data_IF_372678464007
#
_entry.id   IF_372678464007
#
_cell.length_a   1.000
_cell.length_b   1.000
_cell.length_c   1.000
_cell.angle_alpha   90.00
_cell.angle_beta   90.00
_cell.angle_gamma   90.00
#
_symmetry.space_group_name_H-M   'P 1'
#
loop_
_entity.id
_entity.type
_entity.pdbx_description
1 polymer ?
#
# COMPACT_ATOMS: atom_id res chain seq x y z
N UNK A 1 -3.45 -71.92 -6.98
CA UNK A 1 -3.67 -70.82 -5.86
C UNK A 1 -4.69 -69.85 -6.72
N UNK A 2 -5.42 -69.44 -5.82
CA UNK A 2 -7.00 -68.55 -6.76
C UNK A 2 -6.10 -67.15 -6.31
N UNK A 3 -5.65 -66.71 -6.96
CA UNK A 3 -5.34 -64.92 -7.14
C UNK A 3 -6.95 -64.19 -7.45
N UNK A 4 -7.71 -63.85 -6.34
CA UNK A 4 -8.80 -63.19 -6.19
C UNK A 4 -8.63 -61.94 -7.02
N UNK A 5 -8.85 -61.52 -8.08
CA UNK A 5 -8.30 -60.17 -9.03
C UNK A 5 -9.38 -58.96 -8.17
N UNK A 6 -8.54 -57.71 -8.25
CA UNK A 6 -9.80 -56.87 -8.09
C UNK A 6 -10.82 -56.76 -8.47
N UNK A 7 -11.83 -56.53 -8.26
CA UNK A 7 -12.96 -56.51 -9.45
C UNK A 7 -13.09 -55.12 -9.97
N UNK A 8 -13.88 -54.35 -10.69
CA UNK A 8 -14.01 -53.25 -11.55
C UNK A 8 -14.48 -52.54 -10.81
N UNK A 9 -15.61 -52.92 -10.04
CA UNK A 9 -16.66 -52.15 -8.78
C UNK A 9 -15.69 -51.76 -7.67
N UNK A 10 -15.16 -52.27 -7.26
CA UNK A 10 -14.26 -52.22 -6.64
C UNK A 10 -13.15 -50.88 -6.21
N UNK A 11 -12.36 -50.63 -7.51
CA UNK A 11 -11.89 -49.80 -8.41
C UNK A 11 -12.61 -48.15 -8.54
N UNK A 12 -14.16 -48.93 -8.64
CA UNK A 12 -14.26 -47.39 -9.14
C UNK A 12 -15.16 -47.13 -7.58
N UNK A 13 -15.28 -47.73 -6.65
CA UNK A 13 -15.56 -47.25 -5.76
C UNK A 13 -14.74 -46.81 -4.65
N UNK A 14 -13.66 -47.16 -4.60
CA UNK A 14 -12.07 -46.19 -4.25
C UNK A 14 -12.37 -44.59 -4.64
N UNK A 15 -12.15 -45.31 -5.86
CA UNK A 15 -12.02 -43.75 -6.78
C UNK A 15 -13.28 -42.12 -6.49
N UNK A 16 -14.33 -42.78 -6.25
CA UNK A 16 -15.50 -42.04 -5.64
C UNK A 16 -15.12 -41.48 -4.31
N UNK A 17 -15.13 -42.23 -3.29
CA UNK A 17 -14.52 -42.11 -2.28
C UNK A 17 -13.54 -40.90 -2.44
N UNK A 18 -12.12 -41.38 -3.19
CA UNK A 18 -10.50 -40.45 -3.13
C UNK A 18 -11.22 -38.87 -3.58
N UNK A 19 -12.05 -39.30 -4.42
CA UNK A 19 -12.66 -38.14 -4.89
C UNK A 19 -13.55 -37.17 -4.36
N UNK A 20 -14.36 -37.63 -3.48
CA UNK A 20 -15.54 -36.76 -2.47
C UNK A 20 -14.33 -36.15 -1.36
N UNK A 21 -13.40 -36.74 -0.90
CA UNK A 21 -12.36 -36.76 0.22
C UNK A 21 -11.87 -35.50 -0.52
N UNK A 22 -10.74 -35.76 -1.38
CA UNK A 22 -10.02 -34.80 -2.23
C UNK A 22 -10.89 -33.30 -2.21
N UNK A 23 -12.26 -33.29 -2.54
CA UNK A 23 -13.34 -32.61 -2.83
C UNK A 23 -13.27 -31.37 -1.62
N UNK A 24 -13.41 -31.69 -0.04
CA UNK A 24 -13.46 -30.84 0.82
C UNK A 24 -11.96 -31.10 1.47
N UNK A 25 -10.99 -31.99 1.20
CA UNK A 25 -9.76 -31.93 1.87
C UNK A 25 -8.83 -30.82 0.90
N UNK A 26 -8.78 -30.74 0.09
CA UNK A 26 -8.24 -29.60 -1.03
C UNK A 26 -8.28 -28.01 -0.72
N UNK A 27 -10.03 -27.14 -0.92
CA UNK A 27 -10.20 -25.46 -0.26
C UNK A 27 -9.74 -25.92 1.27
N UNK A 28 -10.01 -26.76 2.12
CA UNK A 28 -9.77 -26.77 3.86
C UNK A 28 -8.26 -26.60 3.90
N UNK A 29 -7.06 -27.42 3.36
CA UNK A 29 -6.07 -27.15 3.21
C UNK A 29 -5.40 -25.92 2.51
N UNK A 30 -6.28 -25.53 1.42
CA UNK A 30 -5.59 -23.98 0.84
C UNK A 30 -6.14 -23.03 1.50
N UNK A 31 -6.81 -22.91 2.58
CA UNK A 31 -7.42 -21.90 3.34
C UNK A 31 -6.33 -22.00 4.71
N UNK A 32 -5.75 -23.08 5.20
CA UNK A 32 -5.55 -23.50 6.31
C UNK A 32 -3.73 -22.74 6.11
N UNK A 33 -3.29 -22.95 4.66
CA UNK A 33 -2.05 -22.53 4.02
C UNK A 33 -1.81 -20.50 3.99
N UNK A 34 -2.97 -20.47 3.08
CA UNK A 34 -3.29 -19.24 2.82
C UNK A 34 -3.14 -17.96 4.11
N UNK A 35 -4.18 -18.82 5.26
CA UNK A 35 -4.17 -18.13 6.79
C UNK A 35 -2.70 -18.35 7.45
N UNK A 36 -2.24 -19.39 7.12
CA UNK A 36 -0.78 -19.57 8.16
C UNK A 36 0.25 -18.32 7.37
N UNK A 37 0.25 -18.42 5.79
CA UNK A 37 1.10 -17.52 5.38
C UNK A 37 0.63 -15.67 5.66
N UNK A 38 -0.06 -15.55 5.84
CA UNK A 38 -0.65 -14.13 6.36
C UNK A 38 -0.05 -14.16 8.34
N UNK A 39 -0.50 -15.14 8.48
CA UNK A 39 0.21 -15.00 10.17
C UNK A 39 1.53 -14.76 10.35
N UNK A 40 1.97 -15.84 9.28
CA UNK A 40 3.89 -15.65 9.34
C UNK A 40 4.25 -14.49 8.54
N UNK A 41 3.71 -13.51 7.83
CA UNK A 41 4.05 -12.56 7.19
C UNK A 41 3.72 -11.34 8.08
N UNK A 42 2.98 -10.99 8.94
CA UNK A 42 2.21 -10.59 9.58
C UNK A 42 4.09 -10.65 10.62
N UNK A 43 4.34 -11.61 11.54
CA UNK A 43 5.39 -11.94 12.52
C UNK A 43 6.48 -11.51 12.15
N UNK A 44 7.12 -11.75 10.73
CA UNK A 44 8.01 -11.59 10.65
C UNK A 44 8.30 -10.34 9.90
N UNK A 45 7.34 -9.58 10.07
CA UNK A 45 7.58 -7.92 9.06
C UNK A 45 7.62 -7.27 10.45
N UNK A 46 7.31 -7.70 11.85
CA UNK A 46 7.04 -7.10 13.00
C UNK A 46 8.57 -7.36 13.51
N UNK A 47 8.76 -8.22 13.51
CA UNK A 47 10.60 -9.10 13.69
C UNK A 47 11.44 -8.37 13.25
N UNK A 48 11.08 -7.86 11.94
CA UNK A 48 12.58 -7.25 10.98
C UNK A 48 11.99 -5.61 12.06
N UNK A 49 11.01 -5.45 11.98
CA UNK A 49 11.04 -3.79 12.56
C UNK A 49 11.54 -3.67 13.93
N UNK A 50 11.25 -4.64 14.67
CA UNK A 50 11.58 -4.89 16.34
C UNK A 50 13.21 -4.70 16.56
N UNK A 51 13.91 -5.59 15.49
CA UNK A 51 15.33 -6.01 15.51
C UNK A 51 16.05 -4.51 14.43
N UNK A 52 15.39 -4.36 13.48
CA UNK A 52 15.83 -3.17 13.33
C UNK A 52 16.20 -1.69 14.06
N UNK A 53 15.27 -1.49 14.59
CA UNK A 53 14.50 -0.47 15.74
C UNK A 53 15.62 -0.77 17.43
N UNK A 54 15.85 -1.96 17.39
CA UNK A 54 17.19 -2.49 18.17
C UNK A 54 18.68 -2.09 17.93
N UNK A 55 18.73 -2.47 16.67
CA UNK A 55 20.06 -1.99 15.89
C UNK A 55 20.61 -0.70 15.39
N UNK A 56 19.32 0.32 15.45
CA UNK A 56 19.34 1.45 15.00
C UNK A 56 19.51 2.45 16.10
N UNK A 57 19.48 1.94 17.23
CA UNK A 57 20.19 2.71 18.33
C UNK A 57 21.64 3.40 18.42
N UNK A 58 22.49 1.51 17.85
CA UNK A 58 23.86 1.52 17.66
C UNK A 58 24.37 2.22 16.90
N UNK A 59 23.41 1.98 15.95
CA UNK A 59 23.99 2.83 14.40
C UNK A 59 22.97 3.88 13.98
N UNK A 60 23.00 4.94 14.14
CA UNK A 60 22.20 6.06 13.98
C UNK A 60 22.42 6.05 12.21
N UNK A 61 21.06 6.70 11.57
CA UNK A 61 21.38 6.83 10.12
C UNK A 61 21.06 5.26 9.87
N UNK A 62 20.93 4.74 10.70
CA UNK A 62 20.62 2.88 9.85
C UNK A 62 18.89 2.81 9.20
N UNK A 63 19.43 2.66 7.82
CA UNK A 63 17.73 2.44 7.06
C UNK A 63 17.38 0.64 7.05
N UNK A 64 16.01 0.75 7.31
CA UNK A 64 14.88 -0.71 7.44
C UNK A 64 15.33 -1.47 6.45
N UNK A 65 15.09 -1.04 4.77
CA UNK A 65 16.02 -1.84 3.64
C UNK A 65 17.19 -2.14 3.74
N UNK A 66 17.90 -1.61 4.09
CA UNK A 66 19.27 -2.02 3.92
C UNK A 66 19.41 -2.98 4.99
N UNK A 67 19.00 -2.83 5.97
CA UNK A 67 19.11 -3.73 7.38
C UNK A 67 18.65 -5.37 6.72
N UNK A 68 16.78 -4.84 6.09
CA UNK A 68 16.41 -6.13 6.00
C UNK A 68 17.39 -6.68 5.15
N UNK A 69 17.93 -6.01 3.85
CA UNK A 69 18.92 -6.73 2.61
C UNK A 69 20.10 -7.53 3.15
N UNK A 70 20.35 -6.91 4.29
CA UNK A 70 22.00 -7.48 4.56
C UNK A 70 21.92 -8.91 5.98
N UNK A 71 20.70 -8.78 6.34
CA UNK A 71 20.23 -9.90 7.88
C UNK A 71 19.64 -11.11 7.14
N UNK A 72 18.62 -10.82 6.35
CA UNK A 72 17.61 -11.62 5.46
C UNK A 72 17.96 -12.40 3.78
N UNK A 73 18.56 -11.13 3.53
CA UNK A 73 18.86 -11.18 1.79
C UNK A 73 17.85 -10.58 0.85
N UNK A 74 17.61 -11.72 -0.19
CA UNK A 74 17.08 -10.35 -1.33
C UNK A 74 15.47 -10.61 -1.06
N UNK A 75 14.76 -9.71 -1.16
CA UNK A 75 12.94 -9.03 -0.80
C UNK A 75 12.46 -10.41 -1.14
N UNK A 76 12.56 -11.24 -2.25
CA UNK A 76 12.17 -11.89 -2.75
C UNK A 76 11.32 -13.54 -1.64
N UNK A 77 12.06 -13.67 -0.91
CA UNK A 77 11.61 -14.68 -0.09
C UNK A 77 11.46 -14.42 1.27
N UNK A 78 11.26 -13.05 1.30
CA UNK A 78 11.25 -12.85 3.14
C UNK A 78 8.97 -12.73 3.41
N UNK A 79 8.02 -12.75 2.14
CA UNK A 79 7.06 -13.66 2.45
C UNK A 79 7.04 -14.80 1.95
N UNK A 80 5.87 -15.18 3.21
CA UNK A 80 5.41 -17.00 2.79
C UNK A 80 4.59 -16.99 1.51
N UNK A 81 4.03 -16.26 0.94
CA UNK A 81 2.67 -15.85 -0.06
C UNK A 81 3.19 -15.60 -1.13
N UNK A 82 4.81 -14.89 -1.43
CA UNK A 82 5.49 -14.69 -2.58
C UNK A 82 5.35 -13.56 -2.51
N UNK A 83 4.72 -12.28 -1.63
CA UNK A 83 4.84 -11.14 -1.49
C UNK A 83 6.32 -10.11 -1.47
N UNK A 84 5.99 -8.88 -1.75
CA UNK A 84 7.11 -7.97 -1.77
C UNK A 84 6.90 -7.37 -0.54
N UNK A 85 8.42 -7.28 0.28
CA UNK A 85 8.56 -6.37 1.46
C UNK A 85 8.74 -5.03 1.36
N UNK A 86 8.11 -3.92 1.89
CA UNK A 86 8.62 -2.46 1.31
C UNK A 86 8.53 -1.77 2.83
N UNK A 87 10.04 -1.43 3.46
CA UNK A 87 10.39 -1.42 4.75
C UNK A 87 11.09 0.51 4.58
N UNK A 88 10.01 1.24 5.25
CA UNK A 88 10.14 2.35 5.61
C UNK A 88 10.46 2.93 7.34
N UNK A 89 11.61 3.72 6.94
CA UNK A 89 12.38 4.21 8.64
C UNK A 89 12.38 5.49 8.64
N UNK A 90 12.62 6.20 9.82
CA UNK A 90 12.37 7.42 10.43
C UNK A 90 12.65 7.26 11.46
N UNK A 91 13.77 8.81 11.57
CA UNK A 91 13.97 8.85 13.53
C UNK A 91 13.13 9.72 13.52
N UNK A 92 12.82 9.36 15.18
CA UNK A 92 12.04 10.62 16.56
C UNK A 92 13.31 11.40 17.06
N UNK A 93 14.37 10.71 17.27
CA UNK A 93 15.63 11.18 18.03
C UNK A 93 17.11 10.59 17.43
N UNK A 94 17.63 10.92 17.56
CA UNK A 94 19.52 10.50 17.16
C UNK A 94 19.34 9.12 17.35
N UNK A 95 18.78 8.15 18.25
CA UNK A 95 18.89 6.97 18.97
C UNK A 95 17.54 6.19 18.91
N UNK A 96 16.67 7.13 18.15
CA UNK A 96 15.37 6.48 18.33
C UNK A 96 14.53 6.60 17.22
N UNK A 97 14.81 5.19 16.52
CA UNK A 97 14.39 4.97 14.78
C UNK A 97 12.72 4.08 14.87
N UNK A 98 11.93 4.65 14.22
CA UNK A 98 11.05 3.89 14.15
C UNK A 98 10.56 3.28 13.00
N UNK A 99 10.31 2.11 12.53
CA UNK A 99 10.15 1.03 11.41
C UNK A 99 8.90 0.87 10.99
N UNK A 100 8.61 0.89 9.69
CA UNK A 100 7.55 0.16 8.98
C UNK A 100 7.99 -0.81 7.90
N UNK A 101 7.21 -1.99 7.83
CA UNK A 101 7.08 -2.93 7.04
C UNK A 101 5.96 -3.21 6.42
N UNK A 102 5.40 -2.71 5.37
CA UNK A 102 4.68 -3.24 4.44
C UNK A 102 4.66 -4.40 3.51
N UNK A 103 3.68 -5.06 2.97
CA UNK A 103 3.47 -6.35 2.38
C UNK A 103 2.87 -6.06 1.13
N UNK A 104 2.86 -6.41 -0.28
CA UNK A 104 2.42 -6.17 -1.21
C UNK A 104 1.03 -7.21 -1.35
N UNK A 105 0.88 -8.58 -0.84
CA UNK A 105 -0.29 -9.33 -0.68
C UNK A 105 -0.79 -9.00 0.53
N UNK A 106 0.09 -8.92 1.45
CA UNK A 106 -0.87 -9.26 2.97
C UNK A 106 -0.93 -7.84 3.43
N UNK A 107 -0.27 -6.77 3.78
CA UNK A 107 -0.96 -5.29 3.87
C UNK A 107 -2.50 -4.81 3.50
N UNK A 108 -3.87 -5.08 4.31
CA UNK A 108 -4.77 -4.83 4.29
C UNK A 108 -5.56 -3.11 4.88
N UNK A 109 -4.58 -2.61 5.34
CA UNK A 109 -5.25 -1.18 5.88
C UNK A 109 -5.14 -0.54 4.72
N UNK A 110 -6.19 0.33 4.59
CA UNK A 110 -6.67 0.43 3.26
C UNK A 110 -5.64 2.04 2.76
N UNK A 111 -5.16 2.44 3.10
CA UNK A 111 -4.18 3.75 3.36
C UNK A 111 -2.91 3.32 2.81
N UNK A 112 -2.56 2.36 3.51
CA UNK A 112 -0.95 1.66 3.21
C UNK A 112 -1.25 0.63 2.17
N UNK A 113 -2.27 -0.12 1.73
CA UNK A 113 -2.64 -1.10 0.74
C UNK A 113 -2.63 -0.07 -0.16
N UNK A 114 -3.12 1.15 -0.75
CA UNK A 114 -3.62 1.81 -2.12
C UNK A 114 -2.01 2.40 -2.00
N UNK A 115 -1.19 3.04 -1.00
CA UNK A 115 -0.04 3.28 -1.05
C UNK A 115 1.24 2.70 -1.80
N UNK A 116 0.62 1.01 -1.59
CA UNK A 116 1.51 -0.09 -2.21
C UNK A 116 1.25 -0.44 -3.47
N UNK A 117 0.09 -0.10 -3.80
CA UNK A 117 -0.87 -0.24 -5.65
C UNK A 117 0.42 0.19 -6.16
N UNK A 118 0.53 1.77 -5.58
CA UNK A 118 1.37 2.66 -6.92
C UNK A 118 2.73 2.26 -6.91
N UNK A 119 3.10 1.79 -5.52
CA UNK A 119 4.73 1.40 -5.58
C UNK A 119 4.89 0.35 -6.17
N UNK A 120 3.88 -1.17 -6.33
CA UNK A 120 4.00 -2.31 -7.41
C UNK A 120 3.75 -1.46 -8.77
N UNK A 121 2.90 -0.99 -9.08
CA UNK A 121 2.70 -0.35 -10.40
C UNK A 121 4.06 0.13 -10.78
N UNK A 122 4.84 0.98 -10.16
CA UNK A 122 5.78 1.96 -10.85
C UNK A 122 7.49 0.51 -11.05
N UNK A 123 7.03 -0.27 -9.46
CA UNK A 123 8.06 -1.17 -9.83
C UNK A 123 8.02 -2.32 -11.10
N UNK A 124 6.68 -2.08 -11.43
CA UNK A 124 6.67 -2.99 -12.82
C UNK A 124 6.90 -2.41 -13.97
N UNK A 125 6.76 -0.99 -13.90
CA UNK A 125 7.03 -0.74 -15.33
C UNK A 125 8.29 -0.07 -15.02
N UNK A 126 9.14 0.18 -14.29
CA UNK A 126 10.37 0.71 -14.52
C UNK A 126 11.54 -0.14 -15.26
N UNK A 127 11.21 -0.99 -15.87
CA UNK A 127 12.01 -1.99 -16.97
C UNK A 127 11.24 -2.09 -18.02
N UNK A 128 10.71 -1.77 -18.21
CA UNK A 128 9.55 -1.49 -19.19
C UNK A 128 9.55 -0.98 -20.40
N UNK A 129 9.59 -1.25 -21.46
CA UNK A 129 10.17 -0.57 -22.66
C UNK A 129 8.42 0.14 -22.64
N UNK A 130 8.18 1.59 -23.59
CA UNK A 130 7.15 2.32 -23.92
C UNK A 130 6.23 1.27 -24.40
N UNK A 131 6.33 0.27 -25.57
CA UNK A 131 4.95 -0.10 -25.92
C UNK A 131 4.64 -1.24 -25.05
N UNK A 132 5.60 -2.09 -23.68
CA UNK A 132 4.73 -3.05 -22.85
C UNK A 132 4.40 -1.86 -21.85
N UNK A 133 4.67 -0.47 -21.56
CA UNK A 133 4.01 0.17 -20.73
C UNK A 133 2.76 0.65 -20.95
N UNK A 134 2.55 0.82 -22.14
CA UNK A 134 1.18 1.03 -22.71
C UNK A 134 0.17 0.16 -23.07
N UNK A 135 0.95 -1.34 -22.80
CA UNK A 135 0.05 -2.47 -23.23
C UNK A 135 -0.08 -2.77 -21.36
N UNK A 136 0.65 -2.77 -20.73
CA UNK A 136 0.68 -2.87 -19.19
C UNK A 136 -0.95 -1.51 -18.55
N UNK A 137 -0.32 -0.58 -18.91
CA UNK A 137 -1.42 0.56 -18.40
C UNK A 137 -2.55 0.52 -19.02
N UNK A 138 -2.86 -0.03 -20.29
CA UNK A 138 -4.15 -0.28 -21.13
C UNK A 138 -4.44 1.27 -22.21
N UNK A 139 -3.42 2.21 -22.13
CA UNK A 139 -3.23 3.24 -23.10
C UNK A 139 -2.77 2.95 -24.29
N UNK A 140 -3.02 4.04 -25.56
CA UNK A 140 -2.01 3.84 -26.83
C UNK A 140 -1.14 4.78 -26.97
N UNK A 141 -1.54 6.06 -26.16
CA UNK A 141 -0.69 7.42 -26.42
C UNK A 141 0.13 7.39 -25.67
N UNK A 142 1.69 7.99 -25.69
CA UNK A 142 2.53 7.56 -24.41
C UNK A 142 2.27 8.85 -23.55
N UNK A 143 1.02 8.77 -23.26
CA UNK A 143 0.49 9.60 -21.73
C UNK A 143 1.14 9.00 -20.57
N UNK A 144 2.35 9.03 -20.42
CA UNK A 144 2.59 8.32 -18.65
C UNK A 144 2.69 9.08 -17.69
N UNK A 145 1.48 9.63 -17.19
CA UNK A 145 1.41 10.80 -15.98
C UNK A 145 0.35 10.33 -15.16
N UNK A 146 0.41 10.59 -14.19
CA UNK A 146 -0.14 10.49 -12.34
C UNK A 146 -2.05 10.39 -13.09
N UNK A 147 -2.40 10.95 -13.97
CA UNK A 147 -3.60 10.64 -14.64
C UNK A 147 -4.02 8.98 -15.16
N UNK A 148 -3.20 8.82 -16.22
CA UNK A 148 -3.23 7.22 -16.44
C UNK A 148 -2.63 6.38 -15.75
N UNK A 149 -1.94 6.85 -14.76
CA UNK A 149 -1.77 5.56 -13.27
C UNK A 149 -2.17 5.32 -12.58
N UNK A 150 -3.42 6.60 -12.15
CA UNK A 150 -4.29 6.48 -11.33
C UNK A 150 -5.54 5.75 -11.80
N UNK A 151 -5.82 5.49 -13.11
CA UNK A 151 -6.84 5.00 -13.83
C UNK A 151 -6.59 4.04 -14.31
N UNK A 152 -5.09 3.26 -14.07
CA UNK A 152 -4.87 1.94 -14.37
C UNK A 152 -4.95 1.33 -12.84
N UNK A 153 -4.83 2.09 -11.00
CA UNK A 153 -4.68 1.70 -9.98
C UNK A 153 -6.62 1.56 -9.84
N UNK A 154 -7.31 2.34 -10.47
CA UNK A 154 -8.78 2.55 -9.79
C UNK A 154 -9.16 1.50 -10.69
N UNK A 155 -9.08 0.99 -12.18
CA UNK A 155 -9.63 -0.33 -12.53
C UNK A 155 -9.79 -1.11 -11.67
N UNK A 156 -8.21 -1.71 -11.49
CA UNK A 156 -8.13 -2.91 -10.74
C UNK A 156 -8.53 -3.16 -8.92
N UNK A 157 -9.16 -1.53 -8.38
CA UNK A 157 -9.82 -1.49 -7.09
C UNK A 157 -11.23 -1.48 -7.65
N UNK A 158 -11.51 -2.09 -8.65
CA UNK A 158 -13.16 -1.83 -8.69
C UNK A 158 -13.63 -0.70 -9.07
N UNK A 159 -12.85 0.30 -9.90
CA UNK A 159 -13.50 1.11 -10.05
C UNK A 159 -14.42 2.43 -9.51
N UNK A 160 -14.11 2.82 -8.35
CA UNK A 160 -14.34 3.57 -7.17
C UNK A 160 -13.54 3.95 -5.91
N UNK A 161 -13.25 4.91 -5.67
CA UNK A 161 -12.22 4.94 -4.87
C UNK A 161 -13.19 4.90 -3.18
N UNK A 162 -12.06 4.31 -2.56
CA UNK A 162 -12.64 3.77 -1.21
C UNK A 162 -12.96 5.04 -0.21
N UNK A 163 -14.25 4.98 0.25
CA UNK A 163 -14.25 5.80 1.89
C UNK A 163 -12.92 6.14 2.48
N UNK A 164 -12.19 7.01 3.19
CA UNK A 164 -11.45 6.86 4.14
C UNK A 164 -12.17 6.55 5.49
N UNK A 165 -11.08 5.90 6.52
CA UNK A 165 -11.73 4.90 7.28
C UNK A 165 -12.48 6.19 8.57
N UNK A 166 -13.55 5.83 8.90
CA UNK A 166 -14.49 6.52 9.95
C UNK A 166 -13.03 7.02 11.43
N UNK A 167 -12.24 6.36 11.59
CA UNK A 167 -11.29 5.89 12.86
C UNK A 167 -10.36 7.00 12.69
N UNK A 168 -9.98 7.44 11.39
CA UNK A 168 -9.87 8.44 10.79
C UNK A 168 -9.86 9.94 10.83
N UNK A 169 -11.27 9.85 10.38
CA UNK A 169 -11.85 11.15 10.78
C UNK A 169 -12.56 11.55 11.61
N UNK A 170 -12.57 10.82 13.15
CA UNK A 170 -12.94 11.19 13.51
C UNK A 170 -12.03 11.56 15.09
N UNK A 171 -10.19 12.03 14.60
CA UNK A 171 -9.19 12.35 15.30
C UNK A 171 -9.07 13.43 14.32
N UNK A 172 -9.61 13.97 13.40
CA UNK A 172 -9.31 15.25 12.21
C UNK A 172 -9.42 16.41 12.98
N UNK A 173 -9.37 17.59 13.17
CA UNK A 173 -9.51 18.61 13.97
C UNK A 173 -11.18 18.87 13.28
N UNK A 174 -11.26 19.40 11.77
CA UNK A 174 -11.80 19.74 10.99
C UNK A 174 -12.71 19.11 9.65
N UNK A 175 -12.12 17.66 9.28
CA UNK A 175 -12.54 16.72 8.94
C UNK A 175 -13.88 15.55 9.44
N UNK A 176 -14.28 15.67 10.54
CA UNK A 176 -15.02 14.97 11.19
C UNK A 176 -15.96 14.67 10.87
N UNK A 177 -17.09 15.28 10.31
CA UNK A 177 -18.43 15.86 9.81
C UNK A 177 -18.32 15.06 8.06
N UNK A 178 -17.24 15.11 7.40
CA UNK A 178 -17.26 14.71 6.07
C UNK A 178 -17.52 13.35 5.78
N UNK A 179 -18.37 13.18 5.38
CA UNK A 179 -18.93 11.52 4.97
C UNK A 179 -18.35 11.07 3.73
N UNK A 180 -18.09 11.42 2.87
CA UNK A 180 -17.65 11.35 1.57
C UNK A 180 -16.32 11.45 0.58
N UNK A 181 -15.17 11.49 2.22
CA UNK A 181 -13.66 11.68 1.74
C UNK A 181 -13.45 10.30 1.37
N UNK A 182 -12.66 9.86 0.31
CA UNK A 182 -12.06 9.07 -0.34
C UNK A 182 -10.40 8.90 -0.78
N UNK A 183 -10.34 7.78 -0.32
CA UNK A 183 -8.67 7.93 -0.66
C UNK A 183 -8.15 7.31 -1.74
N UNK A 184 -7.06 7.99 -2.17
CA UNK A 184 -6.90 7.84 -3.78
C UNK A 184 -5.44 9.12 -4.10
N UNK A 185 -4.71 7.72 -4.93
CA UNK A 185 -3.15 8.22 -5.05
C UNK A 185 -3.39 9.23 -5.86
N UNK A 186 -1.95 10.29 -5.56
CA UNK A 186 -1.19 11.42 -6.03
C UNK A 186 0.05 10.75 -6.94
N UNK A 187 0.34 11.24 -8.08
CA UNK A 187 1.49 10.95 -8.57
C UNK A 187 2.39 12.29 -8.67
N UNK A 188 3.62 12.28 -8.57
CA UNK A 188 4.22 13.68 -8.57
C UNK A 188 5.62 13.10 -9.16
N UNK A 189 7.02 14.62 -8.75
CA UNK A 189 8.25 14.35 -9.52
C UNK A 189 8.04 14.45 -11.29
N UNK A 190 9.37 14.86 -11.57
CA UNK A 190 9.04 15.67 -12.90
C UNK A 190 9.03 14.13 -13.77
N UNK A 191 8.77 12.93 -13.17
CA UNK A 191 9.28 11.85 -13.85
C UNK A 191 8.04 10.87 -12.90
N UNK A 192 6.84 11.20 -12.76
CA UNK A 192 5.88 10.79 -12.20
C UNK A 192 6.23 9.78 -11.46
N UNK A 193 7.28 9.19 -10.55
CA UNK A 193 7.81 8.30 -10.12
C UNK A 193 8.06 8.34 -8.77
N UNK A 194 7.14 9.51 -7.93
CA UNK A 194 6.59 9.57 -6.84
C UNK A 194 5.17 9.34 -6.27
N UNK A 195 4.86 9.03 -5.02
CA UNK A 195 3.52 8.83 -5.02
C UNK A 195 3.17 9.05 -3.18
N UNK A 196 1.99 9.54 -3.05
CA UNK A 196 1.06 9.81 -1.96
C UNK A 196 -0.31 9.85 -2.26
N UNK A 197 -0.65 9.28 -0.83
CA UNK A 197 -2.35 9.16 -0.63
C UNK A 197 -2.88 9.98 -0.20
N UNK A 198 -3.47 10.58 -0.80
CA UNK A 198 -4.88 11.72 0.05
C UNK A 198 -6.42 11.34 -0.09
N UNK A 199 -6.72 12.03 0.33
CA UNK A 199 -8.24 12.30 0.77
C UNK A 199 -9.39 13.00 0.31
N UNK A 200 -9.97 13.67 -0.92
CA UNK A 200 -10.98 14.02 -1.03
C UNK A 200 -12.27 13.65 -1.85
N UNK A 201 -13.48 14.44 -2.12
CA UNK A 201 -15.04 13.87 -2.87
C UNK A 201 -15.03 13.20 -3.64
N UNK A 202 -13.74 13.11 -4.67
CA UNK A 202 -13.86 12.77 -5.87
C UNK A 202 -14.21 11.14 -5.85
N UNK A 203 -14.97 10.49 -6.72
CA UNK A 203 -15.13 9.18 -6.54
C UNK A 203 -14.42 8.35 -7.35
N UNK A 204 -13.78 9.24 -8.28
CA UNK A 204 -12.61 8.45 -9.42
C UNK A 204 -12.14 9.28 -10.31
N UNK A 205 -11.36 8.76 -11.80
CA UNK A 205 -10.35 10.26 -12.01
C UNK A 205 -11.41 11.04 -13.50
N UNK A 206 -12.62 11.36 -13.06
CA UNK A 206 -13.27 11.86 -13.75
C UNK A 206 -13.84 13.60 -13.43
N UNK A 207 -13.62 13.88 -11.62
CA UNK A 207 -14.49 15.07 -11.26
C UNK A 207 -13.20 15.83 -11.62
N UNK A 208 -13.60 17.20 -11.55
CA UNK A 208 -12.79 18.85 -11.84
C UNK A 208 -12.19 19.21 -10.58
N UNK A 209 -12.51 18.62 -9.87
CA UNK A 209 -11.81 19.57 -8.32
C UNK A 209 -11.19 18.35 -7.72
N UNK A 210 -10.59 17.06 -8.88
CA UNK A 210 -9.97 16.37 -7.86
C UNK A 210 -8.40 16.21 -6.72
N UNK A 211 -8.10 17.56 -7.46
CA UNK A 211 -6.72 17.92 -6.98
C UNK A 211 -6.65 18.70 -5.61
N UNK A 212 -7.76 19.27 -5.10
CA UNK A 212 -7.89 19.62 -3.49
C UNK A 212 -7.94 18.65 -2.85
N UNK A 213 -6.89 18.50 -1.27
CA UNK A 213 -7.08 18.21 -0.27
C UNK A 213 -7.03 18.99 0.83
N UNK A 214 -7.25 17.99 2.00
CA UNK A 214 -6.69 18.86 3.65
C UNK A 214 -6.50 17.54 4.50
N UNK A 215 -6.02 16.01 3.71
CA UNK A 215 -5.73 15.20 4.32
C UNK A 215 -4.78 14.31 3.53
N UNK A 216 -3.72 14.05 4.10
CA UNK A 216 -2.08 13.20 3.42
C UNK A 216 -2.15 12.17 4.03
N UNK A 217 -1.53 11.02 3.39
CA UNK A 217 -1.35 9.92 4.18
C UNK A 217 0.64 10.15 4.26
N UNK A 218 0.91 9.86 4.98
CA UNK A 218 2.70 9.86 4.92
C UNK A 218 3.12 8.10 5.23
N UNK A 219 3.61 7.35 4.60
CA UNK A 219 3.52 6.32 4.19
C UNK A 219 5.26 6.47 4.84
N UNK A 220 5.73 6.98 5.38
CA UNK A 220 7.17 6.60 5.88
C UNK A 220 6.84 6.14 7.83
N UNK A 221 5.69 6.82 8.43
CA UNK A 221 5.34 7.01 9.31
C UNK A 221 3.81 6.48 9.91
N UNK A 222 2.84 5.86 8.18
CA UNK A 222 2.25 4.98 8.81
C UNK A 222 0.75 6.14 9.17
N UNK A 223 1.27 7.35 8.94
CA UNK A 223 0.10 8.61 10.03
C UNK A 223 -0.55 9.14 8.78
N UNK A 224 -1.89 9.87 9.25
CA UNK A 224 -2.52 11.03 8.29
C UNK A 224 -1.93 12.81 9.03
N UNK A 225 -2.16 13.40 7.74
CA UNK A 225 -1.81 14.97 8.37
C UNK A 225 -2.79 15.80 7.43
N UNK A 226 -3.58 16.05 8.59
CA UNK A 226 -4.65 17.34 8.41
C UNK A 226 -4.00 18.88 7.84
N UNK A 227 -4.32 19.48 6.94
CA UNK A 227 -3.69 20.58 6.28
C UNK A 227 -4.95 21.29 7.28
N UNK A 228 -4.35 22.39 7.78
CA UNK A 228 -4.96 23.43 8.69
C UNK A 228 -5.00 25.25 8.27
N UNK A 229 -4.69 25.18 6.94
CA UNK A 229 -4.73 26.93 6.63
C UNK A 229 -5.68 27.34 6.47
N UNK A 230 -5.72 28.38 7.01
CA UNK A 230 -7.45 29.79 7.11
C UNK A 230 -7.48 30.35 6.05
N UNK A 231 -8.24 30.57 5.54
CA UNK A 231 -8.12 31.62 4.12
C UNK A 231 -7.70 32.79 4.94
N UNK A 232 -7.48 33.48 4.14
CA UNK A 232 -6.54 35.29 4.99
C UNK A 232 -7.86 36.20 5.43
N UNK A 233 -9.53 36.03 5.40
CA UNK A 233 -10.51 36.84 5.10
C UNK A 233 -11.62 36.70 5.37
N UNK A 234 -11.51 34.76 6.25
CA UNK A 234 -12.69 34.13 6.91
C UNK A 234 -12.22 33.16 7.40
N UNK A 235 -12.70 32.50 8.50
CA UNK A 235 -12.26 31.46 9.22
C UNK A 235 -12.61 29.69 8.56
N UNK A 236 -12.76 30.06 7.23
CA UNK A 236 -13.18 28.73 6.47
C UNK A 236 -11.16 28.05 6.68
N UNK A 237 -11.45 26.73 5.65
CA UNK A 237 -10.10 25.99 5.36
C UNK A 237 -9.54 26.07 4.30
N UNK A 238 -8.19 26.50 4.10
CA UNK A 238 -8.00 26.13 2.43
C UNK A 238 -7.73 25.14 1.99
N UNK A 239 -7.70 24.25 0.57
CA UNK A 239 -7.16 23.25 0.22
C UNK A 239 -5.99 23.46 0.14
N UNK A 240 -5.22 22.39 -0.10
CA UNK A 240 -3.85 22.06 -0.54
C UNK A 240 -3.88 21.53 -1.63
N UNK A 241 -3.24 21.98 -2.50
CA UNK A 241 -3.62 21.43 -4.39
C UNK A 241 -2.50 20.42 -4.37
N UNK A 242 -2.84 19.61 -5.18
CA UNK A 242 -1.65 18.35 -4.76
C UNK A 242 -1.15 18.42 -6.73
N UNK A 243 -1.20 19.65 -7.15
CA UNK A 243 -0.49 20.12 -8.28
C UNK A 243 0.53 21.07 -7.85
N UNK A 244 0.98 21.37 -6.41
CA UNK A 244 1.84 21.89 -5.95
C UNK A 244 3.12 21.00 -5.95
N UNK A 245 2.88 19.56 -6.19
CA UNK A 245 3.89 18.58 -6.02
C UNK A 245 4.89 18.23 -7.59
N UNK A 246 3.82 18.80 -8.21
CA UNK A 246 4.49 18.38 -9.69
C UNK A 246 6.14 18.37 -9.90
N UNK A 247 6.69 19.64 -9.68
CA UNK A 247 7.70 19.38 -9.85
C UNK A 247 8.66 19.21 -8.55
N UNK A 248 8.27 18.74 -6.70
CA UNK A 248 8.50 18.65 -5.86
C UNK A 248 9.31 17.14 -5.45
N UNK A 249 9.72 17.06 -4.89
CA UNK A 249 10.24 15.77 -4.48
C UNK A 249 9.26 15.22 -3.07
N UNK A 250 9.93 13.60 -2.54
CA UNK A 250 8.78 13.73 -1.45
C UNK A 250 9.85 14.21 -0.21
N UNK A 251 10.83 14.05 -0.44
CA UNK A 251 11.99 14.75 0.70
C UNK A 251 11.63 16.03 0.85
N UNK A 252 11.25 16.83 0.06
CA UNK A 252 10.53 18.10 0.21
C UNK A 252 9.39 18.27 0.65
N UNK A 253 8.74 17.21 0.11
CA UNK A 253 7.02 17.51 0.82
C UNK A 253 7.30 16.76 2.16
N UNK A 254 7.92 16.11 2.42
CA UNK A 254 8.07 15.19 4.10
C UNK A 254 8.46 16.58 5.14
N UNK A 255 9.58 17.57 4.51
CA UNK A 255 9.97 18.50 5.24
C UNK A 255 8.72 19.77 5.38
N UNK A 256 7.69 19.98 4.59
CA UNK A 256 6.51 20.64 4.57
C UNK A 256 5.57 20.63 5.17
N UNK A 257 5.69 18.75 5.42
CA UNK A 257 4.38 18.08 6.53
C UNK A 257 5.70 18.52 8.11
N UNK A 258 6.18 18.82 8.27
CA UNK A 258 6.62 19.10 9.82
C UNK A 258 6.40 20.89 9.66
N UNK A 259 5.98 21.32 9.30
CA UNK A 259 5.52 22.58 9.16
C UNK A 259 3.97 23.04 9.63
N UNK A 260 4.02 23.20 11.25
CA UNK A 260 3.00 22.88 12.62
C UNK A 260 2.09 24.07 12.02
N UNK A 261 2.20 24.79 11.18
CA UNK A 261 1.46 26.13 10.97
C UNK A 261 0.76 25.88 9.86
N UNK A 262 0.93 24.61 8.98
CA UNK A 262 -0.11 24.21 8.13
C UNK A 262 -0.32 22.83 7.84
N UNK A 263 0.09 21.87 8.93
CA UNK A 263 0.28 20.33 8.82
C UNK A 263 -0.24 20.01 10.00
N UNK A 264 -0.95 19.34 10.68
CA UNK A 264 -1.00 18.59 11.91
C UNK A 264 -1.16 17.35 11.76
N UNK A 265 -0.28 16.25 12.65
CA UNK A 265 -0.96 14.62 12.52
C UNK A 265 -2.31 14.72 13.27
N UNK A 266 -2.96 13.73 12.58
CA UNK A 266 -4.38 13.26 12.80
C UNK A 266 -3.80 11.56 13.96
N UNK A 267 -3.82 11.90 15.44
CA UNK A 267 -3.63 10.88 16.06
C UNK A 267 -4.73 11.10 17.12
#
# INVERSE_FOLDING_TARGET
MNKKGFTLTEMIVVLVILAVLAAFAIPTMLGFVSYSQVSLCDTQRMDIVRLFETQARMTPGLDINTFAKENYGNEAHLCPGGGVYYGYSYYESENQAVGIMYCSEHTTVADGRLYLDTRVLLDKIKAMTPDQKRAYLGITDNNFSNDTYRAKILAENGGEWKLIPQSVLDKTAYQKKSADLRIQPYFFGTEWDQSIIYANTAKDTSDSNKWATNLVFNHENGKWYEYIVKHPSNDSRESFSMTSLNNSTWTDFKAQLNDTTKWQVVD
#
